data_IF_007056657204
#
_entry.id   IF_007056657204
#
_cell.length_a   1.000
_cell.length_b   1.000
_cell.length_c   1.000
_cell.angle_alpha   90.00
_cell.angle_beta   90.00
_cell.angle_gamma   90.00
#
_symmetry.space_group_name_H-M   'P 1'
#
loop_
_entity.id
_entity.type
_entity.pdbx_description
1 polymer ?
#
# COMPACT_ATOMS: atom_id res chain seq x y z
N UNK A 1 41.50 -27.10 8.19
CA UNK A 1 40.54 -28.44 8.81
C UNK A 1 41.56 -29.66 8.84
N UNK A 2 42.61 -29.93 7.42
CA UNK A 2 42.94 -30.95 8.01
C UNK A 2 44.10 -31.68 9.18
N UNK A 3 44.62 -30.16 9.44
CA UNK A 3 45.70 -30.06 10.52
C UNK A 3 44.58 -30.58 12.10
N UNK A 4 43.63 -31.06 12.15
CA UNK A 4 42.88 -30.58 13.41
C UNK A 4 41.73 -32.18 13.18
N UNK A 5 41.62 -32.73 11.73
CA UNK A 5 41.02 -33.95 11.64
C UNK A 5 40.60 -34.38 12.92
N UNK A 6 41.27 -35.29 13.53
CA UNK A 6 41.36 -36.43 15.07
C UNK A 6 40.88 -35.92 15.79
N UNK A 7 40.27 -34.41 15.99
CA UNK A 7 40.29 -34.04 17.32
C UNK A 7 38.77 -33.19 16.89
N UNK A 8 38.24 -32.86 15.97
CA UNK A 8 37.20 -32.22 15.29
C UNK A 8 35.63 -33.21 15.66
N UNK A 9 34.31 -32.58 15.77
CA UNK A 9 33.48 -32.85 15.55
C UNK A 9 32.80 -32.94 14.63
N UNK A 10 32.92 -31.59 13.64
CA UNK A 10 32.79 -32.00 12.22
C UNK A 10 34.17 -31.21 11.70
N UNK A 11 34.35 -32.07 10.32
CA UNK A 11 34.91 -31.48 9.67
C UNK A 11 34.95 -30.02 8.47
N UNK A 12 33.75 -29.91 8.92
CA UNK A 12 32.75 -28.30 8.33
C UNK A 12 32.94 -27.29 9.53
N UNK A 13 33.62 -25.81 9.23
CA UNK A 13 33.74 -24.58 9.83
C UNK A 13 32.39 -24.12 10.13
N UNK A 14 31.82 -23.56 11.46
CA UNK A 14 30.62 -23.24 11.71
C UNK A 14 30.62 -21.48 12.03
N UNK A 15 29.84 -21.27 11.67
CA UNK A 15 29.50 -19.56 11.99
C UNK A 15 28.78 -19.42 13.46
N UNK A 16 30.25 -18.93 14.37
CA UNK A 16 29.37 -18.50 15.90
C UNK A 16 29.54 -16.80 15.93
N UNK A 17 29.13 -15.94 16.48
CA UNK A 17 29.17 -14.62 16.35
C UNK A 17 29.61 -13.63 15.26
N UNK A 18 29.16 -14.31 13.93
CA UNK A 18 29.98 -13.75 12.94
C UNK A 18 31.18 -14.26 12.78
N UNK A 19 32.04 -15.30 13.06
CA UNK A 19 32.95 -15.44 13.17
C UNK A 19 33.28 -17.70 12.73
N UNK A 20 34.20 -17.83 11.83
CA UNK A 20 33.86 -18.86 11.57
C UNK A 20 34.71 -20.24 12.72
N UNK A 21 34.44 -20.80 13.35
CA UNK A 21 34.98 -21.50 14.66
C UNK A 21 35.08 -23.16 14.07
N UNK A 22 36.12 -23.98 14.52
CA UNK A 22 35.46 -25.58 14.71
C UNK A 22 35.03 -26.14 15.53
N UNK A 23 33.89 -27.12 15.38
CA UNK A 23 33.56 -28.07 16.63
C UNK A 23 34.77 -28.37 17.17
N UNK A 24 35.40 -28.09 17.98
CA UNK A 24 36.18 -29.12 18.73
C UNK A 24 35.21 -30.44 20.01
N UNK A 25 36.02 -31.56 20.32
CA UNK A 25 35.54 -32.55 20.93
C UNK A 25 36.14 -31.98 22.25
N UNK A 26 35.13 -31.52 23.68
CA UNK A 26 35.62 -30.88 24.78
C UNK A 26 36.71 -31.58 25.17
N UNK A 27 36.58 -32.78 25.36
CA UNK A 27 38.17 -33.61 25.45
C UNK A 27 39.32 -33.47 24.90
N UNK A 28 39.43 -32.60 23.92
CA UNK A 28 40.49 -32.34 23.18
C UNK A 28 40.72 -31.15 22.89
N UNK A 29 40.14 -29.85 23.78
CA UNK A 29 40.23 -28.69 23.37
C UNK A 29 41.34 -27.73 23.49
N UNK A 30 42.41 -28.41 24.25
CA UNK A 30 43.69 -28.16 24.47
C UNK A 30 44.71 -28.09 23.05
N UNK A 31 43.76 -29.14 22.27
CA UNK A 31 44.74 -29.46 20.94
C UNK A 31 44.74 -28.80 19.91
N UNK A 32 43.96 -27.44 20.53
CA UNK A 32 43.65 -26.69 18.53
C UNK A 32 43.77 -25.13 19.82
N UNK A 33 44.81 -24.67 19.30
CA UNK A 33 45.57 -23.11 20.13
C UNK A 33 44.30 -22.69 19.76
N UNK A 34 43.67 -21.53 20.31
CA UNK A 34 42.73 -20.55 19.82
C UNK A 34 41.91 -19.89 20.75
N UNK A 35 40.42 -18.66 20.09
CA UNK A 35 39.65 -18.38 21.25
C UNK A 35 38.42 -19.25 21.17
N UNK A 36 37.52 -19.68 22.15
CA UNK A 36 36.53 -20.26 22.35
C UNK A 36 35.74 -19.20 22.38
N UNK A 37 34.94 -19.61 21.89
CA UNK A 37 33.46 -18.60 21.79
C UNK A 37 32.47 -19.12 22.54
N UNK A 38 32.06 -20.20 21.89
CA UNK A 38 30.63 -21.28 23.11
C UNK A 38 31.54 -22.45 23.18
N UNK A 39 30.45 -23.30 24.20
CA UNK A 39 30.01 -24.56 24.70
C UNK A 39 29.00 -24.95 24.45
N UNK A 40 28.90 -26.36 23.58
CA UNK A 40 27.91 -27.17 23.47
C UNK A 40 26.46 -27.43 24.39
N UNK A 41 25.39 -27.03 24.51
CA UNK A 41 24.50 -27.12 26.01
C UNK A 41 24.72 -28.27 26.60
N UNK A 42 25.22 -29.28 25.93
CA UNK A 42 25.59 -30.72 26.61
C UNK A 42 27.31 -30.83 26.97
N UNK A 43 27.75 -29.81 26.74
CA UNK A 43 29.48 -29.85 26.97
C UNK A 43 30.33 -30.87 26.19
N UNK A 44 29.85 -31.16 25.22
CA UNK A 44 30.63 -32.27 24.45
C UNK A 44 31.57 -31.67 23.64
N UNK A 45 31.18 -30.61 22.82
CA UNK A 45 31.74 -29.99 21.86
C UNK A 45 32.02 -28.46 22.27
N UNK A 46 33.16 -27.82 22.07
CA UNK A 46 34.08 -26.78 22.40
C UNK A 46 33.93 -25.66 20.77
N UNK A 47 33.05 -24.76 20.79
CA UNK A 47 33.62 -24.14 19.43
C UNK A 47 34.48 -23.35 19.77
N UNK A 48 35.90 -23.17 18.69
CA UNK A 48 37.20 -22.56 18.95
C UNK A 48 37.79 -22.50 17.62
N UNK A 49 37.92 -20.77 17.63
CA UNK A 49 38.28 -19.75 16.31
C UNK A 49 40.02 -20.29 16.45
N UNK A 50 40.71 -20.93 15.66
CA UNK A 50 41.87 -21.48 15.65
C UNK A 50 42.85 -19.96 15.48
N UNK A 51 43.86 -19.68 16.31
CA UNK A 51 44.85 -18.81 16.47
C UNK A 51 44.87 -18.23 14.84
N UNK A 52 45.14 -18.65 13.72
CA UNK A 52 45.39 -19.18 11.97
C UNK A 52 44.94 -18.25 11.71
N UNK A 53 43.42 -18.40 12.20
CA UNK A 53 42.29 -18.11 11.84
C UNK A 53 41.91 -16.81 12.33
N UNK A 54 42.19 -16.11 13.27
CA UNK A 54 41.82 -14.72 13.77
C UNK A 54 42.39 -13.89 13.28
N UNK A 55 43.51 -13.71 12.73
CA UNK A 55 44.16 -12.75 11.59
C UNK A 55 43.10 -12.60 10.37
N UNK A 56 43.10 -13.70 9.99
CA UNK A 56 42.19 -13.31 8.21
C UNK A 56 40.51 -13.09 8.57
N UNK A 57 39.86 -13.39 9.92
CA UNK A 57 39.01 -13.27 10.78
C UNK A 57 38.88 -11.46 10.89
N UNK A 58 39.97 -11.30 11.38
CA UNK A 58 39.96 -9.43 11.91
C UNK A 58 39.89 -8.92 10.40
N UNK A 59 40.44 -9.05 9.75
CA UNK A 59 40.94 -8.61 8.31
C UNK A 59 39.95 -8.64 7.72
N UNK A 60 38.88 -9.70 7.59
CA UNK A 60 37.70 -9.78 6.92
C UNK A 60 36.48 -8.75 7.42
N UNK A 61 36.50 -8.20 9.00
CA UNK A 61 35.73 -7.60 9.62
C UNK A 61 35.83 -5.63 9.03
N UNK A 62 37.45 -5.78 9.64
CA UNK A 62 37.53 -4.79 8.85
C UNK A 62 37.57 -4.34 7.52
N UNK A 63 37.84 -4.91 6.51
CA UNK A 63 37.47 -4.83 4.32
C UNK A 63 36.12 -4.49 5.03
N UNK A 64 34.81 -5.45 5.79
CA UNK A 64 33.50 -5.02 6.12
C UNK A 64 33.47 -3.83 6.24
N UNK A 65 33.86 -3.85 7.24
CA UNK A 65 33.42 -2.16 7.92
C UNK A 65 33.82 -1.13 6.48
N UNK A 66 35.38 -0.94 6.26
CA UNK A 66 35.29 -0.08 5.39
C UNK A 66 34.42 0.27 4.30
N UNK A 67 34.24 -1.22 3.59
CA UNK A 67 33.29 -1.10 3.18
C UNK A 67 31.93 -0.43 2.82
N UNK A 68 31.18 -0.55 4.22
CA UNK A 68 30.10 -0.47 4.68
C UNK A 68 30.35 1.25 4.83
N UNK A 69 31.34 1.93 5.13
CA UNK A 69 31.74 3.23 5.40
C UNK A 69 31.84 3.85 3.79
N UNK A 70 32.51 3.12 2.83
CA UNK A 70 32.50 4.10 1.49
C UNK A 70 31.14 3.73 1.17
N UNK A 71 29.88 2.90 0.96
CA UNK A 71 28.82 2.70 1.18
C UNK A 71 27.77 3.84 0.76
N UNK A 72 28.09 4.32 2.36
CA UNK A 72 27.76 5.17 3.34
C UNK A 72 28.05 6.86 2.61
N UNK A 73 29.06 6.80 2.19
CA UNK A 73 29.82 8.18 1.92
C UNK A 73 29.43 8.42 0.60
N UNK A 74 29.01 7.27 -0.70
CA UNK A 74 28.80 7.15 -1.61
C UNK A 74 27.13 7.75 -1.82
N UNK A 75 26.15 7.45 -0.81
CA UNK A 75 24.82 7.49 -0.73
C UNK A 75 24.90 9.35 -0.01
N UNK A 76 25.45 9.09 0.82
CA UNK A 76 25.59 10.72 0.81
C UNK A 76 26.04 11.77 0.12
N UNK A 77 26.99 11.39 -0.27
CA UNK A 77 27.28 12.37 -2.05
C UNK A 77 26.23 12.47 -3.05
N UNK A 78 25.13 11.30 -3.15
CA UNK A 78 24.14 11.25 -4.01
C UNK A 78 23.06 11.99 -3.19
N UNK A 79 22.79 11.76 -2.12
CA UNK A 79 21.62 12.50 -0.97
C UNK A 79 21.90 14.14 -1.52
N UNK A 80 23.52 14.51 -1.17
CA UNK A 80 23.68 15.95 -1.11
C UNK A 80 23.40 16.22 -2.93
N UNK A 81 23.61 15.67 -3.87
CA UNK A 81 23.55 15.75 -5.26
C UNK A 81 21.89 16.06 -5.94
N UNK A 82 20.79 15.22 -4.99
CA UNK A 82 19.54 15.28 -5.07
C UNK A 82 18.87 16.51 -4.38
N UNK A 83 19.17 16.48 -3.31
CA UNK A 83 18.93 17.57 -2.14
C UNK A 83 18.30 18.91 -2.44
N UNK A 84 19.16 19.95 -3.48
CA UNK A 84 18.82 20.95 -3.56
C UNK A 84 17.76 20.71 -4.54
N UNK A 85 16.96 19.89 -5.69
CA UNK A 85 16.03 19.55 -6.43
C UNK A 85 14.70 19.06 -5.71
N UNK A 86 14.66 18.74 -4.50
CA UNK A 86 13.96 18.01 -3.47
C UNK A 86 12.43 18.94 -3.72
N UNK A 87 12.47 20.37 -3.51
CA UNK A 87 11.47 20.95 -3.94
C UNK A 87 10.83 20.96 -4.85
N UNK A 88 11.42 21.33 -6.04
CA UNK A 88 10.87 20.89 -7.25
C UNK A 88 10.23 19.15 -7.22
N UNK A 89 11.08 18.16 -7.23
CA UNK A 89 10.46 16.96 -7.32
C UNK A 89 9.46 16.71 -7.05
N UNK A 90 8.90 17.61 -5.45
CA UNK A 90 7.73 17.75 -4.56
C UNK A 90 6.71 18.03 -5.84
N UNK A 91 7.19 19.36 -6.06
CA UNK A 91 6.11 19.91 -6.87
C UNK A 91 5.69 19.54 -7.94
N UNK A 92 6.59 18.94 -8.53
CA UNK A 92 6.59 17.71 -10.17
C UNK A 92 5.38 16.69 -9.59
N UNK A 93 5.28 16.02 -7.96
CA UNK A 93 4.61 15.05 -8.14
C UNK A 93 2.97 15.56 -7.88
N UNK A 94 3.28 16.15 -7.17
CA UNK A 94 1.56 16.95 -6.78
C UNK A 94 1.18 17.71 -7.89
N UNK A 95 1.88 18.02 -9.14
CA UNK A 95 1.51 18.32 -10.34
C UNK A 95 0.64 17.06 -11.53
N UNK A 96 2.05 16.39 -11.02
CA UNK A 96 1.75 14.69 -11.96
C UNK A 96 0.51 13.77 -11.10
N UNK A 97 -0.11 13.97 -9.58
CA UNK A 97 -0.98 13.32 -8.86
C UNK A 97 -2.38 14.22 -9.28
N UNK A 98 -2.64 15.25 -10.14
CA UNK A 98 -3.44 15.87 -10.10
C UNK A 98 -3.61 15.90 -11.57
N UNK A 99 -2.69 15.51 -12.66
CA UNK A 99 -2.88 15.18 -14.15
C UNK A 99 -3.78 13.55 -13.99
N UNK A 100 -3.11 13.08 -13.18
CA UNK A 100 -3.38 11.26 -13.44
C UNK A 100 -4.93 11.23 -12.84
N UNK A 101 -5.17 11.87 -11.82
CA UNK A 101 -6.61 12.04 -11.01
C UNK A 101 -7.81 12.27 -12.59
N UNK A 102 -7.03 13.91 -13.16
CA UNK A 102 -7.99 14.43 -14.10
C UNK A 102 -7.97 13.54 -15.25
N UNK A 103 -7.02 12.43 -15.57
CA UNK A 103 -6.87 11.95 -16.47
C UNK A 103 -7.73 10.40 -16.25
N UNK A 104 -7.85 9.77 -15.29
CA UNK A 104 -8.69 8.92 -14.41
C UNK A 104 -9.87 9.24 -14.24
N UNK A 105 -10.52 10.30 -13.84
CA UNK A 105 -11.87 10.67 -13.96
C UNK A 105 -12.98 10.67 -15.38
N UNK A 106 -11.35 11.59 -16.57
CA UNK A 106 -12.15 11.23 -17.73
C UNK A 106 -12.06 10.55 -18.55
N UNK A 107 -11.08 9.11 -18.42
CA UNK A 107 -10.92 7.96 -18.99
C UNK A 107 -12.40 7.07 -18.38
N UNK A 108 -12.54 7.77 -17.14
CA UNK A 108 -13.51 6.63 -16.56
C UNK A 108 -14.65 7.34 -17.38
N UNK A 109 -14.88 8.55 -17.29
CA UNK A 109 -16.47 8.88 -17.65
C UNK A 109 -16.42 8.72 -19.15
N UNK A 110 -15.28 9.06 -19.92
CA UNK A 110 -15.73 8.90 -21.16
C UNK A 110 -16.52 7.01 -21.65
N UNK A 111 -15.71 6.23 -21.03
CA UNK A 111 -15.98 4.53 -20.59
C UNK A 111 -18.04 4.38 -20.09
N UNK A 112 -18.33 5.01 -19.53
CA UNK A 112 -19.45 4.90 -18.59
C UNK A 112 -20.36 5.70 -19.43
N UNK A 113 -20.12 6.94 -20.49
CA UNK A 113 -20.96 7.90 -20.83
C UNK A 113 -21.51 8.88 -19.93
N UNK A 114 -20.33 9.13 -18.82
CA UNK A 114 -21.08 10.41 -17.81
C UNK A 114 -20.90 11.31 -18.44
N UNK A 115 -21.38 12.53 -17.30
CA UNK A 115 -21.71 13.96 -17.57
C UNK A 115 -21.16 14.52 -16.19
N UNK A 116 -20.79 15.67 -16.11
CA UNK A 116 -20.55 16.50 -15.05
C UNK A 116 -21.95 16.92 -14.91
N UNK A 117 -22.19 16.68 -13.81
CA UNK A 117 -23.50 17.00 -13.27
C UNK A 117 -23.45 19.14 -12.90
N UNK A 118 -24.64 19.75 -13.35
CA UNK A 118 -24.29 21.29 -13.03
C UNK A 118 -24.40 21.33 -11.42
N UNK A 119 -23.59 22.22 -11.01
CA UNK A 119 -23.28 22.69 -9.43
C UNK A 119 -24.67 23.62 -9.07
N UNK A 120 -25.21 22.84 -8.08
CA UNK A 120 -26.22 24.28 -8.01
C UNK A 120 -25.51 24.90 -6.65
N UNK A 121 -25.18 25.84 -6.75
CA UNK A 121 -24.91 27.02 -6.14
C UNK A 121 -26.10 28.01 -4.92
N UNK A 122 -27.42 27.82 -5.55
CA UNK A 122 -28.14 28.77 -4.95
C UNK A 122 -29.00 27.95 -4.36
N UNK A 123 -29.54 27.12 -2.99
CA UNK A 123 -30.34 26.21 -3.20
C UNK A 123 -31.45 26.08 -2.83
N UNK A 124 -31.95 26.81 -4.53
CA UNK A 124 -33.49 27.12 -5.59
C UNK A 124 -33.36 25.91 -6.26
N UNK A 125 -32.73 25.25 -6.82
CA UNK A 125 -32.35 24.12 -8.08
C UNK A 125 -33.01 23.22 -6.98
N UNK A 126 -33.91 21.89 -7.49
CA UNK A 126 -34.05 20.73 -6.72
C UNK A 126 -33.07 19.83 -7.42
N UNK A 127 -32.86 18.58 -6.77
CA UNK A 127 -31.87 17.72 -7.05
C UNK A 127 -32.88 16.92 -8.37
N UNK A 128 -32.08 17.07 -9.62
CA UNK A 128 -32.32 16.60 -10.71
C UNK A 128 -31.38 15.38 -11.18
N UNK A 129 -31.53 14.53 -11.53
CA UNK A 129 -31.06 13.10 -12.32
C UNK A 129 -31.35 12.63 -13.53
N UNK A 130 -31.29 13.04 -14.35
CA UNK A 130 -31.89 12.22 -15.51
C UNK A 130 -30.85 10.80 -16.16
N UNK A 131 -31.58 10.13 -16.51
CA UNK A 131 -30.98 8.39 -16.79
C UNK A 131 -29.90 8.13 -15.87
N UNK A 132 -30.09 8.57 -14.84
CA UNK A 132 -29.18 8.09 -13.64
C UNK A 132 -28.60 6.54 -13.70
N UNK A 133 -27.89 5.88 -14.02
CA UNK A 133 -27.70 4.67 -14.15
C UNK A 133 -26.19 4.46 -12.95
N UNK A 134 -26.01 3.15 -12.36
CA UNK A 134 -25.68 3.10 -10.94
C UNK A 134 -24.57 2.60 -11.63
N UNK A 135 -23.12 3.34 -11.31
CA UNK A 135 -21.90 3.25 -11.68
C UNK A 135 -21.28 1.95 -11.81
N UNK A 136 -21.62 1.11 -10.83
CA UNK A 136 -21.03 -0.34 -10.91
C UNK A 136 -21.73 -1.74 -11.41
N UNK A 137 -23.15 -1.19 -11.60
CA UNK A 137 -23.82 -2.33 -12.79
C UNK A 137 -23.46 -2.30 -14.24
N UNK A 138 -22.93 -1.30 -14.61
CA UNK A 138 -22.11 -1.43 -16.38
C UNK A 138 -23.48 -1.55 -17.14
N UNK A 139 -23.40 -2.25 -18.18
CA UNK A 139 -24.03 -2.31 -19.34
C UNK A 139 -25.82 -3.17 -18.53
N UNK A 140 -25.83 -3.62 -17.57
CA UNK A 140 -27.20 -3.60 -17.19
C UNK A 140 -27.78 -2.96 -16.16
N UNK A 141 -27.05 -1.69 -16.01
CA UNK A 141 -27.76 -0.53 -15.04
C UNK A 141 -29.25 -0.55 -16.13
N UNK A 142 -29.96 -0.29 -15.46
CA UNK A 142 -31.70 0.32 -16.22
C UNK A 142 -31.38 1.69 -15.32
N UNK A 143 -31.57 2.81 -16.65
CA UNK A 143 -31.75 4.53 -15.91
C UNK A 143 -32.14 4.74 -15.99
N UNK A 144 -32.30 6.16 -14.84
CA UNK A 144 -33.97 6.16 -13.81
C UNK A 144 -33.38 7.61 -13.97
N UNK A 145 -34.90 8.25 -13.87
CA UNK A 145 -35.25 9.63 -13.47
C UNK A 145 -35.70 9.83 -12.40
N UNK A 146 -34.12 10.80 -11.51
CA UNK A 146 -34.53 10.86 -9.98
C UNK A 146 -34.89 12.45 -10.20
N UNK A 147 -36.06 13.36 -9.60
CA UNK A 147 -36.02 14.53 -9.80
C UNK A 147 -37.22 15.27 -8.12
N UNK A 148 -36.48 15.83 -7.62
CA UNK A 148 -37.41 16.43 -6.86
C UNK A 148 -38.31 17.73 -6.96
N UNK A 149 -39.59 17.99 -6.95
CA UNK A 149 -39.82 19.27 -6.99
C UNK A 149 -39.69 20.28 -6.16
N UNK A 150 -39.52 21.62 -6.60
CA UNK A 150 -39.50 22.85 -6.11
C UNK A 150 -40.00 22.94 -4.34
N UNK A 151 -39.03 22.84 -3.20
CA UNK A 151 -39.65 22.86 -1.86
C UNK A 151 -39.94 22.03 -1.03
N UNK A 152 -39.60 20.74 -2.02
CA UNK A 152 -39.79 19.53 -1.22
C UNK A 152 -38.18 18.77 -0.78
N UNK A 153 -38.21 18.12 0.22
CA UNK A 153 -37.29 17.77 0.67
C UNK A 153 -37.13 15.96 0.76
N UNK A 154 -38.34 15.63 0.68
CA UNK A 154 -38.56 14.10 1.05
C UNK A 154 -38.91 13.49 -0.12
N UNK A 155 -38.62 12.64 -0.78
CA UNK A 155 -38.73 11.46 -1.69
C UNK A 155 -39.19 10.17 -1.41
N UNK A 156 -40.35 9.52 -1.39
CA UNK A 156 -40.76 8.22 -0.86
C UNK A 156 -40.96 7.74 -2.03
N UNK A 157 -40.12 6.42 -2.66
CA UNK A 157 -39.75 5.41 -3.21
C UNK A 157 -40.53 4.38 -2.84
N UNK A 158 -41.66 3.87 -3.72
CA UNK A 158 -42.49 2.65 -3.71
C UNK A 158 -42.63 1.61 -4.65
N UNK A 159 -42.94 0.67 -4.61
CA UNK A 159 -42.65 -0.65 -5.56
C UNK A 159 -42.18 -2.15 -5.20
N UNK A 160 -42.17 -2.86 -6.00
CA UNK A 160 -41.99 -4.63 -5.52
C UNK A 160 -40.47 -4.42 -5.48
N UNK A 161 -40.26 -5.37 -4.62
CA UNK A 161 -38.52 -5.58 -3.99
C UNK A 161 -37.95 -6.11 -4.87
N UNK A 162 -38.07 -6.15 -6.33
CA UNK A 162 -37.38 -6.26 -7.94
C UNK A 162 -37.57 -5.11 -8.45
N UNK A 163 -37.99 -4.11 -8.14
CA UNK A 163 -38.30 -2.67 -8.76
C UNK A 163 -37.08 -1.32 -8.57
N UNK A 164 -36.01 -2.40 -8.39
CA UNK A 164 -34.86 -1.67 -8.49
C UNK A 164 -34.36 0.38 -7.36
N UNK A 165 -35.43 -0.16 -6.06
CA UNK A 165 -35.54 0.76 -5.01
C UNK A 165 -34.73 1.37 -4.44
N UNK A 166 -33.83 -0.14 -4.57
CA UNK A 166 -32.25 -0.19 -2.92
C UNK A 166 -31.11 0.66 -4.39
N UNK A 167 -31.26 0.05 -5.51
CA UNK A 167 -30.31 0.40 -6.44
C UNK A 167 -30.31 1.88 -6.73
N UNK A 168 -31.41 2.49 -7.18
CA UNK A 168 -31.99 4.21 -7.10
C UNK A 168 -31.15 4.91 -6.03
N UNK A 169 -31.73 4.37 -4.78
CA UNK A 169 -30.70 4.83 -3.56
C UNK A 169 -29.92 4.56 -3.55
N UNK A 170 -28.66 3.83 -3.76
CA UNK A 170 -27.37 3.75 -3.42
C UNK A 170 -27.15 3.97 -4.48
N UNK A 171 -27.58 4.24 -6.02
CA UNK A 171 -26.82 5.57 -7.21
C UNK A 171 -27.32 6.76 -6.88
N UNK A 172 -28.00 7.45 -6.62
CA UNK A 172 -28.38 9.09 -6.04
C UNK A 172 -26.76 9.34 -4.62
N UNK A 173 -27.07 8.53 -4.05
CA UNK A 173 -25.84 8.48 -2.85
C UNK A 173 -24.60 8.90 -3.27
N UNK A 174 -23.99 7.30 -4.38
CA UNK A 174 -22.88 7.65 -4.68
C UNK A 174 -22.67 8.69 -5.90
N UNK A 175 -23.57 9.14 -6.80
CA UNK A 175 -23.80 10.58 -7.35
C UNK A 175 -23.34 12.12 -6.68
N UNK A 176 -23.80 12.08 -5.37
CA UNK A 176 -23.59 12.74 -4.29
C UNK A 176 -21.74 13.05 -3.93
N UNK A 177 -21.48 11.87 -3.77
CA UNK A 177 -20.08 11.02 -3.17
C UNK A 177 -19.17 11.68 -4.50
N UNK A 178 -19.76 11.26 -5.66
CA UNK A 178 -18.77 11.13 -7.11
C UNK A 178 -18.96 12.89 -7.45
N UNK A 179 -19.92 13.32 -7.20
CA UNK A 179 -19.92 15.11 -7.78
C UNK A 179 -19.17 16.27 -6.69
N UNK A 180 -19.18 15.56 -5.81
CA UNK A 180 -18.83 16.70 -4.30
C UNK A 180 -16.86 16.03 -4.10
N UNK A 181 -16.71 14.98 -5.02
CA UNK A 181 -15.20 14.84 -5.45
C UNK A 181 -14.44 14.95 -6.78
N UNK A 182 -15.38 15.91 -7.31
CA UNK A 182 -15.35 16.21 -8.62
C UNK A 182 -15.28 15.24 -9.98
N UNK A 183 -15.97 14.08 -9.69
CA UNK A 183 -15.64 12.89 -10.78
C UNK A 183 -17.25 13.02 -11.46
N UNK A 184 -17.57 12.73 -12.82
CA UNK A 184 -18.22 12.58 -13.60
C UNK A 184 -19.07 11.94 -12.82
N UNK A 185 -20.63 11.99 -13.17
CA UNK A 185 -21.86 10.64 -12.43
C UNK A 185 -22.43 10.14 -14.27
N UNK A 186 -22.23 9.19 -14.15
CA UNK A 186 -23.10 8.32 -15.51
C UNK A 186 -24.72 8.45 -15.62
N UNK A 187 -24.88 9.87 -16.01
CA UNK A 187 -26.11 10.20 -16.32
C UNK A 187 -26.74 11.41 -18.00
N UNK A 188 -27.27 11.74 -18.22
CA UNK A 188 -27.64 12.57 -19.36
C UNK A 188 -27.24 14.19 -18.89
N UNK A 189 -26.84 14.81 -19.48
CA UNK A 189 -26.76 16.55 -19.52
C UNK A 189 -28.15 16.98 -19.24
N UNK A 190 -28.03 18.11 -18.50
CA UNK A 190 -29.27 18.67 -17.42
C UNK A 190 -29.08 18.20 -16.31
N UNK A 191 -28.36 16.88 -15.71
CA UNK A 191 -28.57 16.68 -14.34
C UNK A 191 -27.81 17.56 -13.48
N UNK A 192 -28.30 17.70 -11.88
CA UNK A 192 -28.20 18.61 -11.52
C UNK A 192 -27.94 18.05 -9.91
N UNK A 193 -27.20 18.62 -9.26
CA UNK A 193 -26.99 17.85 -7.81
C UNK A 193 -26.57 18.48 -7.07
N UNK A 194 -26.97 18.97 -5.85
CA UNK A 194 -26.57 19.60 -4.41
C UNK A 194 -25.42 19.34 -3.90
N UNK A 195 -24.91 20.17 -3.59
CA UNK A 195 -23.46 19.91 -2.34
C UNK A 195 -24.02 20.00 -0.90
N UNK A 196 -23.99 17.82 -0.50
CA UNK A 196 -24.57 18.28 0.82
C UNK A 196 -23.43 18.06 1.83
N UNK A 197 -23.74 18.25 2.88
CA UNK A 197 -22.48 18.26 4.08
C UNK A 197 -22.42 17.13 4.51
N UNK A 198 -23.53 15.93 4.28
CA UNK A 198 -23.40 14.40 5.23
C UNK A 198 -24.65 13.43 3.97
N UNK A 199 -23.63 12.78 3.76
CA UNK A 199 -24.39 11.33 2.90
C UNK A 199 -24.36 9.99 3.90
N UNK A 200 -25.77 10.05 4.67
CA UNK A 200 -26.10 8.86 5.37
C UNK A 200 -27.26 7.97 4.81
N UNK A 201 -26.75 7.09 4.44
CA UNK A 201 -27.77 5.68 4.02
C UNK A 201 -27.94 4.60 5.23
N UNK A 202 -28.86 4.00 5.35
CA UNK A 202 -29.15 3.28 6.23
C UNK A 202 -30.21 2.05 5.38
N UNK A 203 -29.05 0.96 4.54
CA UNK A 203 -29.85 0.14 4.02
C UNK A 203 -29.69 -1.63 4.74
N UNK A 204 -30.48 -1.70 5.41
CA UNK A 204 -31.14 -3.03 5.96
C UNK A 204 -31.42 -4.14 5.17
N UNK A 205 -30.88 -5.82 5.00
CA UNK A 205 -31.48 -6.30 4.16
C UNK A 205 -32.67 -6.98 5.34
N UNK A 206 -33.95 -6.53 5.01
CA UNK A 206 -34.57 -6.85 5.95
C UNK A 206 -35.12 -8.23 5.07
N UNK A 207 -34.24 -9.00 4.80
CA UNK A 207 -34.89 -10.62 3.85
C UNK A 207 -34.15 -11.47 4.70
N UNK A 208 -34.03 -11.68 6.07
CA UNK A 208 -34.02 -12.56 6.76
C UNK A 208 -35.36 -12.77 7.67
N UNK A 209 -36.18 -13.19 7.71
CA UNK A 209 -37.22 -13.74 8.31
C UNK A 209 -38.33 -14.86 7.12
#
# INVERSE_FOLDING_TARGET
>A
NSKYSDVLESNVPVLRGGRQVLAVKSNRRNSVPGIIHEVSQTGLTVYIEPDEAVIASNELIEAEFELQAEIRKILVELAEKISPYSEDLKNALKIMEKMDIAHAAASWGKQNSCVFAKKNTSHSEPLCSLKARHPLLGEKAIPVDVKFLPGKRILIITGPNTGGKTVTLKTIALFALLNQSGFPVPAEEGTVLPVFSNVFADIGDEQSM
#
